data_IF_317443976281
#
_entry.id   IF_317443976281
#
_cell.length_a   1.000
_cell.length_b   1.000
_cell.length_c   1.000
_cell.angle_alpha   90.00
_cell.angle_beta   90.00
_cell.angle_gamma   90.00
#
_symmetry.space_group_name_H-M   'P 1'
#
loop_
_entity.id
_entity.type
_entity.pdbx_description
1 polymer ?
#
# COMPACT_ATOMS: atom_id res chain seq x y z
N UNK A 1 -44.09 -18.48 13.69
CA UNK A 1 -42.79 -18.54 13.61
C UNK A 1 -42.51 -17.19 13.21
N UNK A 2 -41.41 -16.32 13.52
CA UNK A 2 -41.11 -15.46 13.80
C UNK A 2 -39.54 -14.98 12.97
N UNK A 3 -39.97 -14.63 11.90
CA UNK A 3 -39.15 -14.08 10.48
C UNK A 3 -38.42 -13.00 10.59
N UNK A 4 -36.85 -12.76 10.99
CA UNK A 4 -36.13 -11.49 11.35
C UNK A 4 -34.99 -11.19 10.43
N UNK A 5 -35.37 -10.57 9.60
CA UNK A 5 -34.51 -10.60 8.06
C UNK A 5 -33.23 -9.56 8.91
N UNK A 6 -32.23 -9.46 8.42
CA UNK A 6 -31.15 -8.15 8.68
C UNK A 6 -29.96 -8.26 7.79
N UNK A 7 -29.48 -7.12 7.15
CA UNK A 7 -28.29 -6.60 6.40
C UNK A 7 -27.11 -7.38 7.17
N UNK A 8 -26.28 -8.09 6.42
CA UNK A 8 -25.07 -8.44 6.87
C UNK A 8 -23.82 -7.09 6.32
N UNK A 9 -23.10 -6.76 7.15
CA UNK A 9 -22.07 -5.72 6.59
C UNK A 9 -20.32 -6.77 6.92
N UNK A 10 -20.19 -7.69 6.22
CA UNK A 10 -18.82 -8.45 6.23
C UNK A 10 -17.78 -7.59 5.44
N UNK A 11 -16.59 -7.31 6.18
CA UNK A 11 -15.65 -6.61 5.94
C UNK A 11 -14.28 -7.74 4.73
N UNK A 12 -14.52 -9.23 4.74
CA UNK A 12 -13.78 -10.11 4.10
C UNK A 12 -14.32 -11.08 4.21
N UNK A 13 -13.81 -12.07 3.32
CA UNK A 13 -13.99 -13.37 2.66
C UNK A 13 -14.34 -14.56 4.03
N UNK A 14 -13.49 -13.60 5.38
CA UNK A 14 -13.40 -15.10 6.62
C UNK A 14 -15.05 -15.00 7.29
N UNK A 15 -15.16 -13.41 7.18
CA UNK A 15 -16.83 -13.24 7.67
C UNK A 15 -17.58 -13.87 6.94
N UNK A 16 -17.67 -14.19 6.20
CA UNK A 16 -18.11 -14.74 5.26
C UNK A 16 -18.44 -16.06 5.12
N UNK A 17 -17.29 -16.78 5.59
CA UNK A 17 -17.24 -18.47 5.71
C UNK A 17 -17.61 -18.44 7.23
N UNK A 18 -17.78 -17.56 8.15
CA UNK A 18 -17.92 -17.84 9.56
C UNK A 18 -19.14 -17.53 9.54
N UNK A 19 -20.46 -16.68 9.27
CA UNK A 19 -21.45 -16.39 9.16
C UNK A 19 -22.14 -18.02 8.09
N UNK A 20 -21.48 -18.44 7.29
CA UNK A 20 -22.15 -19.95 6.35
C UNK A 20 -22.12 -20.83 7.46
N UNK A 21 -20.48 -21.06 8.17
CA UNK A 21 -20.64 -21.76 9.15
C UNK A 21 -21.93 -21.72 10.34
N UNK A 22 -22.34 -20.66 11.29
CA UNK A 22 -23.40 -20.52 11.81
C UNK A 22 -24.77 -20.94 11.74
N UNK A 23 -24.97 -20.76 10.76
CA UNK A 23 -26.10 -21.46 9.41
C UNK A 23 -26.02 -23.08 9.26
N UNK A 24 -25.11 -23.42 9.39
CA UNK A 24 -24.87 -24.75 9.62
C UNK A 24 -24.08 -25.66 7.86
N UNK A 25 -24.10 -24.49 6.93
CA UNK A 25 -23.70 -24.48 5.66
C UNK A 25 -22.44 -26.13 5.48
N UNK A 26 -22.18 -26.97 5.06
CA UNK A 26 -21.27 -27.96 4.99
C UNK A 26 -19.62 -27.04 4.67
N UNK A 27 -18.38 -27.65 4.74
CA UNK A 27 -17.25 -27.17 4.73
C UNK A 27 -17.04 -27.20 3.13
N UNK A 28 -17.77 -28.35 2.09
CA UNK A 28 -17.93 -28.09 0.68
C UNK A 28 -18.60 -26.74 0.31
N UNK A 29 -19.78 -26.93 0.56
CA UNK A 29 -20.65 -25.85 0.59
C UNK A 29 -19.99 -24.60 0.36
N UNK A 30 -19.23 -24.34 2.06
CA UNK A 30 -18.64 -23.24 1.97
C UNK A 30 -17.65 -22.68 1.33
N UNK A 31 -16.55 -24.02 0.70
CA UNK A 31 -15.65 -23.69 -0.45
C UNK A 31 -16.18 -22.84 -1.58
N UNK A 32 -17.49 -22.88 -1.97
CA UNK A 32 -17.67 -22.58 -3.06
C UNK A 32 -18.85 -21.30 -3.10
N UNK A 33 -19.20 -21.20 -1.96
CA UNK A 33 -20.38 -20.00 -1.96
C UNK A 33 -19.65 -18.84 -1.44
N UNK A 34 -18.43 -19.04 -0.31
CA UNK A 34 -17.56 -18.28 0.56
C UNK A 34 -17.12 -16.96 -1.09
N UNK A 35 -16.24 -17.83 -1.87
CA UNK A 35 -16.05 -16.81 -2.90
C UNK A 35 -17.22 -15.90 -3.64
N UNK A 36 -18.37 -16.58 -4.08
CA UNK A 36 -19.39 -15.79 -4.36
C UNK A 36 -19.68 -15.05 -4.07
N UNK A 37 -19.89 -14.86 -2.28
CA UNK A 37 -20.65 -13.62 -1.30
C UNK A 37 -19.90 -12.45 -1.22
N UNK A 38 -18.62 -12.74 -1.14
CA UNK A 38 -17.64 -11.48 -0.90
C UNK A 38 -17.33 -10.53 -1.92
N UNK A 39 -17.88 -9.15 -2.60
CA UNK A 39 -17.11 -8.25 -3.29
C UNK A 39 -15.99 -7.77 -3.23
N UNK A 40 -15.65 -7.69 -4.65
CA UNK A 40 -14.17 -6.73 -4.14
C UNK A 40 -14.91 -5.30 -5.29
N UNK A 41 -13.91 -4.30 -5.04
CA UNK A 41 -14.32 -2.99 -5.65
C UNK A 41 -13.04 -2.88 -5.98
N UNK A 42 -12.35 -2.50 -7.21
CA UNK A 42 -10.95 -2.73 -7.52
C UNK A 42 -10.70 -1.26 -8.65
N UNK A 43 -10.20 -0.50 -8.21
CA UNK A 43 -9.90 0.94 -8.94
C UNK A 43 -8.54 0.75 -9.83
N UNK A 44 -8.62 0.94 -11.38
CA UNK A 44 -7.48 1.05 -12.32
C UNK A 44 -7.56 2.16 -12.75
N UNK A 45 -6.39 3.05 -12.61
CA UNK A 45 -5.91 4.22 -13.53
C UNK A 45 -5.05 4.28 -14.38
N UNK A 46 -5.29 5.33 -15.53
CA UNK A 46 -4.07 5.39 -16.44
C UNK A 46 -4.06 3.95 -17.42
N UNK A 47 -6.05 3.63 -17.42
CA UNK A 47 -6.30 2.69 -18.61
C UNK A 47 -6.31 3.33 -19.52
N UNK A 48 -6.44 2.63 -21.24
CA UNK A 48 -6.33 3.05 -22.01
C UNK A 48 -8.22 2.53 -22.54
N UNK A 49 -8.57 3.54 -23.52
CA UNK A 49 -10.33 3.73 -23.34
C UNK A 49 -10.56 2.50 -24.19
N UNK A 50 -9.66 1.97 -25.23
CA UNK A 50 -10.47 0.70 -25.70
C UNK A 50 -9.86 -0.44 -24.90
N UNK A 51 -8.53 -0.68 -23.44
CA UNK A 51 -8.40 -1.59 -22.74
C UNK A 51 -9.69 -1.84 -21.83
N UNK A 52 -9.73 -0.19 -21.47
CA UNK A 52 -11.14 -0.17 -20.48
C UNK A 52 -12.71 -0.51 -20.89
N UNK A 53 -13.14 -0.42 -22.16
CA UNK A 53 -13.97 -0.92 -22.95
C UNK A 53 -14.33 -2.80 -23.01
N UNK A 54 -13.25 -2.84 -23.69
CA UNK A 54 -12.77 -4.55 -23.62
C UNK A 54 -12.71 -5.69 -21.84
N UNK A 55 -12.40 -4.49 -21.07
CA UNK A 55 -12.15 -5.00 -19.84
C UNK A 55 -13.72 -5.01 -19.12
N UNK A 56 -14.40 -3.98 -18.84
CA UNK A 56 -15.83 -4.11 -19.30
C UNK A 56 -16.60 -5.19 -19.90
N UNK A 57 -16.14 -5.09 -20.74
CA UNK A 57 -17.14 -6.44 -21.66
C UNK A 57 -16.57 -7.87 -21.24
N UNK A 58 -15.87 -8.27 -21.21
CA UNK A 58 -14.97 -9.34 -20.30
C UNK A 58 -15.63 -9.54 -18.71
N UNK A 59 -16.10 -8.20 -17.89
CA UNK A 59 -16.77 -8.59 -16.25
C UNK A 59 -17.82 -9.02 -16.50
N UNK A 60 -18.69 -8.32 -18.22
CA UNK A 60 -20.39 -8.50 -18.24
C UNK A 60 -20.12 -9.56 -18.66
N UNK A 61 -19.54 -10.84 -19.71
CA UNK A 61 -19.69 -11.65 -19.73
C UNK A 61 -19.69 -12.87 -18.31
N UNK A 62 -19.49 -12.61 -17.02
CA UNK A 62 -19.43 -13.05 -16.31
C UNK A 62 -20.02 -12.78 -15.36
N UNK A 63 -20.89 -12.23 -15.71
CA UNK A 63 -22.49 -11.53 -15.21
C UNK A 63 -21.65 -10.26 -13.61
N UNK A 64 -20.26 -10.03 -13.83
CA UNK A 64 -19.97 -8.87 -13.05
C UNK A 64 -20.16 -7.33 -13.62
N UNK A 65 -19.41 -6.41 -13.21
CA UNK A 65 -19.39 -5.19 -13.63
C UNK A 65 -18.32 -4.46 -13.58
N UNK A 66 -18.08 -3.74 -14.78
CA UNK A 66 -16.96 -2.11 -14.12
C UNK A 66 -17.91 -1.24 -15.14
N UNK A 67 -17.71 -0.06 -14.31
CA UNK A 67 -17.76 1.52 -14.34
C UNK A 67 -16.79 1.77 -15.14
N UNK A 68 -17.06 2.61 -16.19
CA UNK A 68 -16.08 3.61 -16.82
C UNK A 68 -17.02 4.85 -17.35
N UNK A 69 -15.88 5.81 -17.47
CA UNK A 69 -16.71 7.07 -17.88
C UNK A 69 -17.43 7.11 -19.13
N UNK A 70 -18.42 8.09 -19.33
CA UNK A 70 -18.51 8.76 -20.84
C UNK A 70 -18.10 8.58 -21.87
N UNK A 71 -16.90 9.42 -21.61
CA UNK A 71 -15.68 9.89 -22.36
C UNK A 71 -14.84 8.88 -23.19
N UNK A 72 -14.90 7.37 -22.05
CA UNK A 72 -14.66 6.22 -22.36
C UNK A 72 -15.23 5.57 -23.12
N UNK A 73 -16.86 5.25 -22.73
CA UNK A 73 -17.25 4.27 -23.48
C UNK A 73 -17.76 4.96 -24.72
N UNK A 74 -17.84 6.07 -25.26
CA UNK A 74 -17.58 7.30 -26.30
C UNK A 74 -16.43 7.28 -26.87
N UNK A 75 -15.16 6.77 -26.43
CA UNK A 75 -13.98 6.69 -27.14
C UNK A 75 -13.22 7.97 -27.15
N UNK A 76 -13.52 9.19 -26.38
CA UNK A 76 -13.14 10.29 -27.15
C UNK A 76 -11.60 11.01 -25.52
N UNK A 77 -11.83 10.05 -24.76
CA UNK A 77 -10.57 10.39 -23.93
C UNK A 77 -9.51 9.02 -24.24
N UNK A 78 -8.35 9.75 -24.30
CA UNK A 78 -7.30 8.71 -24.61
C UNK A 78 -7.10 7.46 -23.19
N UNK A 79 -7.57 8.06 -21.94
CA UNK A 79 -6.82 7.39 -20.97
C UNK A 79 -8.21 7.53 -19.83
N UNK A 80 -8.18 6.74 -18.74
CA UNK A 80 -9.10 6.99 -18.03
C UNK A 80 -9.11 5.85 -16.79
N UNK A 81 -9.72 6.39 -15.59
CA UNK A 81 -10.01 5.35 -14.13
C UNK A 81 -11.09 4.36 -14.98
N UNK A 82 -11.08 3.18 -14.40
CA UNK A 82 -11.88 1.47 -14.46
C UNK A 82 -12.15 1.35 -12.80
N UNK A 83 -13.49 1.13 -12.36
CA UNK A 83 -14.16 1.01 -11.05
C UNK A 83 -14.26 -1.08 -11.65
N UNK A 84 -13.58 -2.15 -11.12
CA UNK A 84 -14.48 -3.47 -11.37
C UNK A 84 -15.27 -3.58 -10.36
N UNK A 85 -16.50 -4.48 -10.27
CA UNK A 85 -17.17 -4.62 -9.50
C UNK A 85 -17.59 -6.08 -9.85
N UNK A 86 -17.35 -6.62 -8.89
CA UNK A 86 -16.70 -8.31 -8.66
C UNK A 86 -16.51 -9.28 -7.67
N UNK A 87 -17.11 -10.40 -7.72
CA UNK A 87 -16.95 -11.57 -6.52
C UNK A 87 -15.71 -12.17 -6.71
N UNK A 88 -15.15 -13.17 -6.34
CA UNK A 88 -13.83 -14.28 -6.17
C UNK A 88 -13.73 -14.63 -7.43
N UNK A 89 -15.09 -15.57 -7.66
CA UNK A 89 -15.59 -16.65 -8.30
C UNK A 89 -15.31 -15.75 -9.65
N UNK A 90 -16.09 -14.72 -9.83
CA UNK A 90 -15.96 -13.81 -11.10
C UNK A 90 -14.74 -13.51 -11.80
N UNK A 91 -14.24 -12.90 -10.50
CA UNK A 91 -12.61 -12.40 -11.50
C UNK A 91 -11.48 -13.52 -11.52
N UNK A 92 -11.88 -14.84 -10.78
CA UNK A 92 -11.05 -15.77 -11.47
C UNK A 92 -11.68 -16.44 -12.82
N UNK A 93 -12.67 -16.41 -13.27
CA UNK A 93 -13.08 -16.68 -14.76
C UNK A 93 -12.29 -15.57 -15.37
N UNK A 94 -12.21 -14.18 -15.15
CA UNK A 94 -11.89 -13.30 -16.07
C UNK A 94 -10.29 -12.97 -16.91
N UNK A 95 -9.79 -13.14 -15.44
CA UNK A 95 -7.93 -13.20 -15.19
C UNK A 95 -7.57 -13.57 -16.36
N UNK A 96 -8.09 -15.33 -16.58
CA UNK A 96 -7.39 -15.95 -17.60
C UNK A 96 -7.68 -15.77 -18.88
N UNK A 97 -8.81 -15.28 -19.72
CA UNK A 97 -8.94 -14.43 -20.57
C UNK A 97 -8.52 -13.49 -21.07
N UNK A 98 -8.21 -12.26 -19.72
CA UNK A 98 -7.30 -10.78 -19.96
C UNK A 98 -6.05 -11.50 -20.67
N UNK A 99 -5.96 -12.19 -20.37
CA UNK A 99 -4.47 -12.65 -20.82
C UNK A 99 -4.25 -12.80 -21.89
N UNK A 100 -5.73 -13.41 -22.59
CA UNK A 100 -5.42 -13.98 -23.87
C UNK A 100 -6.02 -12.56 -25.00
N UNK A 101 -6.09 -11.61 -24.44
CA UNK A 101 -6.97 -10.19 -24.79
C UNK A 101 -5.68 -9.14 -25.59
N UNK A 102 -5.73 -8.45 -26.56
CA UNK A 102 -5.24 -7.32 -26.69
C UNK A 102 -4.72 -5.93 -26.12
N UNK A 103 -3.96 -5.37 -26.39
CA UNK A 103 -4.03 -4.54 -25.73
C UNK A 103 -2.93 -4.71 -24.95
N UNK A 104 -3.11 -3.75 -23.51
CA UNK A 104 -2.06 -4.00 -21.72
C UNK A 104 -2.99 -5.10 -21.20
N UNK A 105 -4.26 -5.44 -21.55
CA UNK A 105 -4.81 -6.71 -20.81
C UNK A 105 -3.79 -7.56 -20.10
N UNK A 106 -3.12 -8.08 -20.93
CA UNK A 106 -1.97 -9.23 -20.09
C UNK A 106 -1.48 -8.52 -18.65
N UNK A 107 -1.17 -7.74 -18.91
CA UNK A 107 -0.41 -7.03 -17.91
C UNK A 107 -1.32 -6.56 -16.45
N UNK A 108 -2.01 -5.89 -17.32
CA UNK A 108 -3.20 -5.48 -16.10
C UNK A 108 -4.03 -7.15 -15.42
N UNK A 109 -3.99 -8.24 -16.38
CA UNK A 109 -4.67 -9.55 -15.60
C UNK A 109 -3.39 -9.51 -14.09
N UNK A 110 -2.08 -9.48 -14.35
CA UNK A 110 -0.91 -9.60 -13.69
C UNK A 110 -0.57 -9.48 -12.53
N UNK A 111 -1.07 -7.65 -13.04
CA UNK A 111 -1.64 -6.77 -11.88
C UNK A 111 -2.14 -7.54 -10.60
N UNK A 112 -3.87 -7.44 -11.71
CA UNK A 112 -4.53 -7.77 -10.83
C UNK A 112 -4.78 -8.93 -10.09
N UNK A 113 -3.62 -10.14 -10.50
CA UNK A 113 -3.99 -11.28 -9.79
C UNK A 113 -2.85 -11.26 -8.69
N UNK A 114 -1.76 -10.24 -8.92
CA UNK A 114 -1.00 -10.05 -7.43
C UNK A 114 -1.78 -9.25 -6.93
N UNK A 115 -2.43 -7.80 -7.00
CA UNK A 115 -3.27 -7.14 -6.28
C UNK A 115 -4.09 -8.34 -5.41
N UNK A 116 -4.69 -9.11 -6.07
CA UNK A 116 -5.87 -9.83 -5.13
C UNK A 116 -5.25 -11.06 -4.03
N UNK A 117 -4.01 -11.83 -4.73
CA UNK A 117 -3.10 -12.47 -3.79
C UNK A 117 -2.69 -11.48 -2.93
N UNK A 118 -1.74 -10.20 -2.95
CA UNK A 118 -1.48 -9.50 -1.60
C UNK A 118 -2.55 -9.47 -0.69
N UNK A 119 -3.80 -8.73 -1.46
CA UNK A 119 -5.03 -8.55 -0.58
C UNK A 119 -5.67 -9.38 0.34
N UNK A 120 -5.62 -10.82 0.43
CA UNK A 120 -5.67 -12.04 0.65
C UNK A 120 -4.66 -12.32 1.32
N UNK A 121 -3.31 -11.92 1.74
CA UNK A 121 -2.09 -11.97 2.51
C UNK A 121 -2.95 -11.99 3.89
N UNK A 122 -3.24 -13.32 4.93
CA UNK A 122 -3.28 -12.82 5.78
C UNK A 122 -2.53 -13.04 7.00
N UNK A 123 -1.02 -12.94 6.41
CA UNK A 123 0.17 -12.45 7.02
C UNK A 123 0.89 -11.36 6.04
N UNK A 124 1.21 -10.65 7.20
CA UNK A 124 1.57 -9.35 6.40
C UNK A 124 3.47 -9.10 7.38
N UNK A 125 3.49 -9.47 6.61
CA UNK A 125 5.46 -9.32 6.89
C UNK A 125 6.36 -8.61 5.96
N UNK A 126 6.91 -7.30 6.84
CA UNK A 126 7.60 -6.47 5.85
C UNK A 126 9.50 -7.63 5.99
N UNK A 127 9.49 -7.15 5.06
CA UNK A 127 10.92 -8.00 5.00
C UNK A 127 12.17 -6.91 4.55
N UNK A 128 13.34 -6.70 5.26
CA UNK A 128 14.27 -5.57 5.55
C UNK A 128 15.45 -6.45 5.14
N UNK A 129 16.51 -5.57 5.08
CA UNK A 129 17.44 -6.23 4.31
C UNK A 129 18.21 -7.36 5.35
N UNK A 130 18.14 -6.81 6.78
CA UNK A 130 18.61 -7.92 7.67
C UNK A 130 17.54 -8.20 8.88
N UNK A 131 16.18 -7.79 9.00
CA UNK A 131 14.98 -7.97 9.79
C UNK A 131 13.77 -7.99 9.27
N UNK A 132 13.07 -8.95 9.56
CA UNK A 132 11.60 -9.28 9.27
C UNK A 132 10.55 -8.71 10.50
N UNK A 133 9.57 -7.91 9.87
CA UNK A 133 8.77 -7.25 11.31
C UNK A 133 7.24 -8.46 10.52
N UNK A 134 6.80 -8.71 11.50
CA UNK A 134 5.27 -9.37 11.44
C UNK A 134 4.17 -8.63 11.92
N UNK A 135 3.52 -7.98 11.15
CA UNK A 135 2.21 -6.51 11.17
C UNK A 135 0.87 -8.39 11.46
N UNK A 136 0.90 -8.94 11.31
CA UNK A 136 0.27 -9.85 11.33
C UNK A 136 -0.69 -10.48 13.15
N UNK A 137 0.61 -9.94 13.78
CA UNK A 137 0.70 -10.06 15.36
C UNK A 137 0.86 -9.18 15.80
N UNK A 138 1.27 -7.78 15.67
CA UNK A 138 1.43 -6.57 16.04
C UNK A 138 1.14 -5.52 15.72
N UNK A 139 0.90 -4.48 15.85
CA UNK A 139 0.88 -2.99 15.35
C UNK A 139 2.64 -2.65 15.68
N UNK A 140 3.05 -2.31 14.79
CA UNK A 140 4.25 -1.55 14.92
C UNK A 140 4.45 -0.77 15.05
N UNK A 141 5.34 -0.20 15.66
CA UNK A 141 5.52 1.66 16.16
C UNK A 141 6.02 2.24 15.00
N UNK A 142 6.29 3.12 14.79
CA UNK A 142 7.40 3.98 13.89
C UNK A 142 8.16 5.69 14.30
N UNK A 143 8.69 5.11 14.91
CA UNK A 143 9.41 6.46 15.53
C UNK A 143 9.82 7.77 14.19
N UNK A 144 9.22 8.47 14.68
CA UNK A 144 9.50 10.08 13.25
C UNK A 144 10.23 10.98 13.80
N UNK A 145 11.85 10.87 13.03
CA UNK A 145 12.37 11.70 13.63
C UNK A 145 12.42 12.95 12.11
N UNK A 146 11.89 14.23 12.93
CA UNK A 146 12.58 15.26 11.62
C UNK A 146 13.55 16.11 11.57
N UNK A 147 14.09 16.42 10.65
CA UNK A 147 15.54 17.22 10.91
C UNK A 147 15.09 18.42 10.34
N UNK A 148 14.32 19.01 10.99
CA UNK A 148 14.10 20.20 10.28
C UNK A 148 14.54 21.52 11.09
N UNK A 149 14.97 22.45 10.56
CA UNK A 149 15.53 23.51 11.18
C UNK A 149 14.66 24.59 12.01
N UNK A 150 13.49 24.75 12.82
CA UNK A 150 12.88 24.99 13.74
C UNK A 150 13.05 24.31 15.15
N UNK A 151 13.41 22.84 14.68
CA UNK A 151 13.53 22.02 15.91
C UNK A 151 15.11 21.54 16.69
N UNK A 152 15.92 22.33 15.74
CA UNK A 152 17.12 22.47 16.15
C UNK A 152 17.86 23.72 16.08
N UNK A 153 17.35 24.58 16.53
CA UNK A 153 17.71 25.87 16.15
C UNK A 153 18.79 26.78 17.37
N UNK A 154 19.51 25.57 18.35
CA UNK A 154 20.42 25.97 19.36
C UNK A 154 21.84 25.42 19.38
N UNK A 155 22.53 24.48 18.35
CA UNK A 155 23.65 24.24 17.91
C UNK A 155 24.17 23.41 16.97
N UNK A 156 25.31 23.94 16.15
CA UNK A 156 25.99 23.95 15.21
C UNK A 156 25.48 22.28 14.55
N UNK A 157 26.31 22.18 13.35
CA UNK A 157 25.78 20.72 12.33
C UNK A 157 26.26 19.07 13.32
N UNK A 158 27.29 19.59 14.00
CA UNK A 158 27.33 18.41 15.10
C UNK A 158 26.55 17.91 16.52
N UNK A 159 25.90 19.04 16.78
CA UNK A 159 24.64 19.31 18.06
C UNK A 159 23.60 18.97 17.09
N UNK A 160 23.43 18.86 16.13
CA UNK A 160 22.19 18.56 16.00
C UNK A 160 22.54 16.94 15.07
N UNK A 161 23.23 16.65 14.81
CA UNK A 161 23.44 14.89 14.51
C UNK A 161 23.28 14.07 15.94
N UNK A 162 23.87 14.61 16.72
CA UNK A 162 24.22 14.14 18.37
C UNK A 162 23.05 13.92 19.09
N UNK A 163 22.01 15.22 19.04
CA UNK A 163 21.03 14.98 19.22
C UNK A 163 19.60 14.23 18.33
N UNK A 164 19.68 14.07 17.40
CA UNK A 164 19.26 12.98 16.25
C UNK A 164 19.34 12.08 16.86
N UNK A 165 21.01 11.57 16.95
CA UNK A 165 20.88 10.21 17.63
C UNK A 165 20.43 10.02 18.72
N UNK A 166 20.68 10.52 19.78
CA UNK A 166 19.81 10.57 21.03
C UNK A 166 18.55 10.43 20.87
N UNK A 167 17.96 11.04 20.56
CA UNK A 167 16.45 10.82 20.04
C UNK A 167 16.17 9.28 19.38
N UNK A 168 16.74 8.92 18.72
CA UNK A 168 16.78 7.68 18.13
C UNK A 168 16.91 6.72 19.02
N UNK A 169 18.27 6.79 20.31
CA UNK A 169 18.19 6.29 21.32
C UNK A 169 17.24 6.20 22.33
N UNK A 170 16.35 7.16 22.37
CA UNK A 170 15.02 6.85 23.67
C UNK A 170 14.17 6.36 22.40
N UNK A 171 13.83 6.69 21.06
CA UNK A 171 12.87 5.84 20.81
C UNK A 171 12.94 4.51 20.65
N UNK A 172 14.20 3.95 20.50
CA UNK A 172 14.55 2.94 20.51
C UNK A 172 14.41 2.02 21.79
N UNK A 173 14.66 2.74 22.96
CA UNK A 173 14.49 2.07 24.22
C UNK A 173 12.55 2.37 24.93
N UNK A 174 12.40 3.45 24.07
CA UNK A 174 10.41 3.17 24.44
C UNK A 174 10.10 2.41 23.54
N UNK A 175 10.66 1.50 22.39
CA UNK A 175 9.79 0.56 21.84
C UNK A 175 9.92 0.72 20.52
N UNK A 176 10.21 1.37 19.73
CA UNK A 176 9.72 1.98 18.25
C UNK A 176 10.37 0.52 17.76
N UNK A 177 9.67 0.32 16.25
CA UNK A 177 10.10 -0.96 15.58
C UNK A 177 10.46 -0.84 14.37
N UNK A 178 10.61 0.67 13.98
CA UNK A 178 11.38 1.03 12.87
C UNK A 178 11.62 2.83 13.16
N UNK A 179 12.28 3.41 12.52
CA UNK A 179 12.51 4.64 12.40
C UNK A 179 12.35 5.74 10.93
N UNK A 180 11.82 6.32 11.05
CA UNK A 180 11.60 7.18 9.76
C UNK A 180 11.79 8.44 9.93
N UNK A 181 12.89 9.01 8.66
CA UNK A 181 13.34 9.94 9.07
C UNK A 181 13.43 10.97 7.73
N UNK A 182 12.42 12.48 8.14
CA UNK A 182 12.48 13.10 7.37
C UNK A 182 13.30 14.66 7.07
N UNK A 183 13.97 14.93 6.23
CA UNK A 183 14.12 16.35 5.82
C UNK A 183 13.71 17.05 5.44
N UNK A 184 12.77 17.19 5.48
CA UNK A 184 11.82 18.24 4.71
C UNK A 184 10.74 18.34 6.12
N UNK A 185 9.67 19.48 6.26
CA UNK A 185 8.78 19.91 6.86
C UNK A 185 7.52 19.30 6.02
N UNK A 186 6.68 18.82 6.40
CA UNK A 186 5.29 19.01 5.30
C UNK A 186 4.21 19.50 6.33
N UNK A 187 4.52 20.42 7.20
CA UNK A 187 3.86 21.26 7.79
C UNK A 187 3.29 22.21 6.43
N UNK A 188 2.01 23.22 6.34
CA UNK A 188 1.28 23.69 6.14
C UNK A 188 2.38 25.57 6.10
N UNK A 189 2.83 26.19 5.10
CA UNK A 189 3.81 27.13 5.11
C UNK A 189 5.19 27.17 5.36
N UNK A 190 5.92 25.81 5.65
CA UNK A 190 7.27 25.66 6.02
C UNK A 190 7.87 25.91 4.47
N UNK A 191 9.41 26.73 4.56
CA UNK A 191 10.39 27.16 3.07
C UNK A 191 10.73 25.71 2.83
N UNK A 192 10.25 25.59 1.42
CA UNK A 192 10.72 24.17 0.54
C UNK A 192 12.31 23.88 0.32
N UNK A 193 12.72 23.04 0.95
CA UNK A 193 14.15 22.81 1.17
C UNK A 193 14.73 22.10 -0.17
N UNK A 194 15.39 22.60 -0.78
CA UNK A 194 16.24 22.73 -2.09
C UNK A 194 16.52 20.73 -1.95
N UNK A 195 16.17 19.73 -2.71
CA UNK A 195 16.58 18.26 -2.78
C UNK A 195 18.13 18.00 -2.54
N UNK A 196 19.61 18.87 -2.64
CA UNK A 196 20.62 18.64 -2.33
C UNK A 196 20.54 19.46 -0.99
N UNK A 197 19.97 20.30 -0.61
CA UNK A 197 19.79 20.61 0.88
C UNK A 197 19.00 19.28 2.22
N UNK A 198 18.24 18.73 1.39
CA UNK A 198 17.49 17.58 2.21
C UNK A 198 18.56 16.25 1.98
N UNK A 199 19.47 16.26 1.24
CA UNK A 199 20.17 15.17 1.40
C UNK A 199 21.56 15.77 1.93
N UNK A 200 21.72 16.40 2.54
CA UNK A 200 22.54 16.75 3.14
C UNK A 200 22.11 16.80 4.71
N UNK A 201 20.91 16.79 5.00
CA UNK A 201 20.55 16.58 6.39
C UNK A 201 20.54 15.61 6.77
N UNK A 202 19.67 14.59 5.97
CA UNK A 202 19.23 13.14 6.07
C UNK A 202 20.49 11.57 5.96
N UNK A 203 21.21 12.01 5.03
CA UNK A 203 22.51 11.42 4.87
C UNK A 203 23.08 11.07 5.87
N UNK A 204 24.02 11.83 6.36
CA UNK A 204 24.79 11.39 7.37
C UNK A 204 24.26 11.18 8.97
N UNK A 205 22.83 11.50 9.20
CA UNK A 205 21.90 11.01 10.11
C UNK A 205 21.66 9.36 9.98
N UNK A 206 21.20 9.16 9.01
CA UNK A 206 20.74 7.64 8.67
C UNK A 206 22.14 6.63 8.24
N UNK A 207 23.24 7.49 8.15
CA UNK A 207 24.11 6.44 8.04
C UNK A 207 24.71 6.36 9.82
N UNK A 208 24.94 7.02 10.33
CA UNK A 208 25.53 6.59 11.88
C UNK A 208 23.62 6.01 12.65
N UNK A 209 22.76 6.14 12.13
CA UNK A 209 21.80 5.71 12.97
C UNK A 209 22.36 3.95 12.15
N UNK A 210 22.07 3.79 10.88
CA UNK A 210 22.91 2.55 10.79
C UNK A 210 24.22 1.83 11.24
N UNK A 211 24.81 2.71 11.47
CA UNK A 211 26.33 2.28 12.40
C UNK A 211 25.64 1.42 13.78
N UNK A 212 25.02 2.34 14.13
CA UNK A 212 25.04 2.46 15.77
C UNK A 212 23.60 1.61 16.38
N UNK A 213 22.60 1.42 15.31
CA UNK A 213 21.58 0.76 15.95
C UNK A 213 20.80 -0.64 14.88
N UNK A 214 20.45 -1.59 15.58
CA UNK A 214 19.85 -2.61 14.81
C UNK A 214 18.59 -2.16 14.47
N UNK A 215 18.01 -1.18 14.09
CA UNK A 215 16.57 -0.71 13.73
C UNK A 215 16.16 -0.87 12.19
N UNK A 216 15.23 -1.11 11.83
CA UNK A 216 14.83 -0.39 10.08
C UNK A 216 14.84 0.69 10.06
N UNK A 217 15.27 1.36 8.83
CA UNK A 217 15.24 3.23 8.59
C UNK A 217 14.31 3.18 7.55
N UNK A 218 13.56 4.29 7.25
CA UNK A 218 12.76 4.39 6.73
C UNK A 218 13.31 6.03 6.53
N UNK A 219 13.07 6.38 5.17
CA UNK A 219 12.79 7.51 4.78
C UNK A 219 11.62 8.25 4.20
N UNK A 220 11.03 9.75 5.09
CA UNK A 220 10.05 10.13 4.82
C UNK A 220 10.54 11.29 3.34
N UNK A 221 9.91 10.46 2.34
CA UNK A 221 10.17 11.68 1.04
C UNK A 221 9.66 11.40 0.08
N UNK A 222 9.28 12.15 -1.11
CA UNK A 222 8.24 11.88 -1.92
C UNK A 222 9.67 12.12 -3.40
N UNK A 223 10.80 12.62 -2.95
CA UNK A 223 11.88 12.74 -4.29
C UNK A 223 12.29 11.71 -4.53
N UNK A 224 12.68 11.50 -6.14
CA UNK A 224 13.45 10.24 -5.95
C UNK A 224 14.71 10.33 -5.91
N UNK A 225 15.19 11.58 -6.04
CA UNK A 225 16.37 11.64 -5.65
C UNK A 225 17.27 11.23 -4.61
N UNK A 226 16.58 12.08 -3.51
CA UNK A 226 16.81 11.91 -2.01
C UNK A 226 16.56 10.46 -1.13
N UNK A 227 15.23 9.64 -2.16
CA UNK A 227 15.30 8.36 -1.96
C UNK A 227 16.23 7.52 -2.42
N UNK A 228 16.54 7.88 -3.56
CA UNK A 228 17.85 6.82 -4.16
C UNK A 228 19.19 7.32 -3.24
N UNK A 229 19.35 8.45 -3.19
CA UNK A 229 20.48 8.37 -1.87
C UNK A 229 20.52 8.15 -0.72
N UNK A 230 19.34 7.52 -0.17
CA UNK A 230 18.88 7.18 1.19
C UNK A 230 19.05 5.56 1.08
N UNK A 231 18.61 5.11 -0.07
CA UNK A 231 18.56 3.61 -0.11
C UNK A 231 20.09 3.52 -0.58
N UNK A 232 21.09 4.31 -1.07
CA UNK A 232 22.73 3.71 -0.70
C UNK A 232 23.33 4.41 0.13
N UNK A 233 22.59 5.11 0.88
CA UNK A 233 23.11 5.10 2.37
C UNK A 233 22.65 4.08 3.48
N UNK A 234 21.67 3.13 2.72
CA UNK A 234 21.56 1.76 3.49
C UNK A 234 20.26 1.99 4.37
N UNK A 235 19.18 2.76 3.79
CA UNK A 235 17.43 2.72 4.35
C UNK A 235 16.89 1.41 3.67
N UNK A 236 15.87 1.02 4.63
CA UNK A 236 15.24 -0.42 4.27
C UNK A 236 13.99 -0.09 3.52
N UNK A 237 13.30 1.16 3.77
CA UNK A 237 11.94 1.23 3.31
C UNK A 237 12.14 3.22 2.79
N UNK A 238 11.20 3.14 1.78
CA UNK A 238 11.23 4.63 1.18
C UNK A 238 9.48 4.55 1.90
N UNK A 239 8.99 5.86 2.44
CA UNK A 239 7.98 6.52 3.00
C UNK A 239 7.69 7.78 1.81
N UNK A 240 6.61 7.56 0.81
CA UNK A 240 6.21 8.44 -0.38
C UNK A 240 4.94 8.80 0.20
N UNK A 241 4.69 10.18 0.36
CA UNK A 241 3.33 10.49 0.88
C UNK A 241 2.80 11.19 0.03
N UNK A 242 3.03 10.46 -1.19
CA UNK A 242 2.50 10.93 -2.61
C UNK A 242 2.32 9.79 -3.46
N UNK A 243 2.17 8.31 -3.33
CA UNK A 243 1.43 7.21 -3.26
C UNK A 243 1.92 6.96 -4.80
#
# INVERSE_FOLDING_TARGET
>A
MRINPRVLILRNERGVKDELKKIGVSQEAVKILAPKAFHYLIKIEGISSPTANLLKQEMLSVMADAAISKEVASFTSKKSGVLLIGTEAQLKKVLPRLNRQPFNLPEVSQQLSKLLKNFKKGKFVLSFKEKKMDLTRKVAVMGVLNLTPDSFYNGGKYTTQARALRKVEEMVEEGADLIDVGGESTRPGAKEVGIEEEIRRVIPVISKIRELFEIPVSIDTYRAKVAKAALEAGVDMVNDISG
#
